data_IF_654528295720
#
_entry.id   IF_654528295720
#
_cell.length_a   1.000
_cell.length_b   1.000
_cell.length_c   1.000
_cell.angle_alpha   90.00
_cell.angle_beta   90.00
_cell.angle_gamma   90.00
#
_symmetry.space_group_name_H-M   'P 1'
#
loop_
_entity.id
_entity.type
_entity.pdbx_description
1 polymer ?
#
# COMPACT_ATOMS: atom_id res chain seq x y z
N UNK A 1 -3.33 -7.56 11.85
CA UNK A 1 -2.76 -9.26 11.60
C UNK A 1 -2.39 -9.82 12.28
N UNK A 2 -1.17 -9.87 13.53
CA UNK A 2 -0.92 -10.37 14.66
C UNK A 2 -1.88 -11.46 15.41
N UNK A 3 -3.05 -10.11 15.68
CA UNK A 3 -4.01 -10.05 16.72
C UNK A 3 -5.21 -11.16 15.83
N UNK A 4 -5.43 -10.78 14.69
CA UNK A 4 -6.32 -11.20 14.26
C UNK A 4 -5.96 -12.53 13.76
N UNK A 5 -4.96 -13.16 13.56
CA UNK A 5 -4.21 -14.38 13.39
C UNK A 5 -4.45 -15.41 14.32
N UNK A 6 -4.10 -14.61 15.86
CA UNK A 6 -4.39 -15.31 17.07
C UNK A 6 -6.03 -15.82 17.34
N UNK A 7 -6.50 -14.58 17.42
CA UNK A 7 -8.08 -14.73 17.67
C UNK A 7 -8.69 -15.45 16.81
N UNK A 8 -8.10 -15.82 15.43
CA UNK A 8 -9.11 -16.99 14.25
C UNK A 8 -8.31 -18.45 15.08
N UNK A 9 -6.88 -18.11 15.99
CA UNK A 9 -6.87 -19.96 16.01
C UNK A 9 -7.50 -20.65 17.02
N UNK A 10 -9.12 -20.54 16.64
CA UNK A 10 -9.77 -21.54 17.66
C UNK A 10 -9.64 -23.04 16.94
N UNK A 11 -10.36 -23.60 17.24
CA UNK A 11 -10.33 -25.23 17.43
C UNK A 11 -11.53 -25.51 15.76
N UNK A 12 -11.90 -24.97 15.46
CA UNK A 12 -12.79 -25.04 14.20
C UNK A 12 -11.76 -24.24 13.42
N UNK A 13 -11.21 -23.44 13.17
CA UNK A 13 -10.28 -22.93 11.72
C UNK A 13 -9.16 -23.47 11.25
N UNK A 14 -8.65 -24.53 12.24
CA UNK A 14 -7.57 -25.30 12.05
C UNK A 14 -7.55 -26.00 10.93
N UNK A 15 -8.83 -26.87 10.75
CA UNK A 15 -9.39 -28.19 9.92
C UNK A 15 -9.88 -27.71 8.74
N UNK A 16 -10.09 -25.92 8.16
CA UNK A 16 -10.43 -25.51 6.87
C UNK A 16 -9.71 -24.48 6.44
N UNK A 17 -8.39 -24.28 6.90
CA UNK A 17 -7.34 -23.24 6.20
C UNK A 17 -6.39 -24.05 5.77
N UNK A 18 -6.31 -25.14 5.72
CA UNK A 18 -5.47 -25.93 4.83
C UNK A 18 -5.01 -26.01 3.69
N UNK A 19 -5.87 -25.67 2.43
CA UNK A 19 -5.89 -25.04 0.69
C UNK A 19 -5.98 -23.68 0.30
N UNK A 20 -6.86 -23.01 1.47
CA UNK A 20 -6.93 -22.13 1.14
C UNK A 20 -5.90 -20.80 0.67
N UNK A 21 -5.76 -19.11 0.21
CA UNK A 21 -5.05 -18.59 0.48
C UNK A 21 -6.12 -17.31 1.34
N UNK A 22 -5.29 -17.23 2.93
CA UNK A 22 -6.06 -16.62 3.78
C UNK A 22 -6.27 -15.35 3.75
N UNK A 23 -6.63 -14.41 3.76
CA UNK A 23 -6.58 -12.45 3.99
C UNK A 23 -6.83 -12.35 5.24
N UNK A 24 -6.38 -11.49 6.00
CA UNK A 24 -6.58 -10.19 6.89
C UNK A 24 -7.49 -8.87 6.33
N UNK A 25 -8.53 -8.32 6.46
CA UNK A 25 -9.03 -7.29 6.52
C UNK A 25 -9.33 -6.79 7.88
N UNK A 26 -8.87 -5.67 7.95
CA UNK A 26 -8.95 -4.93 9.16
C UNK A 26 -9.76 -3.34 8.44
N UNK A 27 -10.94 -3.41 9.33
CA UNK A 27 -12.14 -2.23 8.86
C UNK A 27 -12.19 -1.37 9.85
N UNK A 28 -11.73 -0.24 9.33
CA UNK A 28 -11.75 0.75 10.21
C UNK A 28 -13.00 1.67 10.56
N UNK A 29 -12.92 2.99 11.30
CA UNK A 29 -13.55 4.20 10.86
C UNK A 29 -14.12 4.87 9.66
N UNK A 30 -12.63 4.61 9.05
CA UNK A 30 -11.84 5.28 7.48
C UNK A 30 -11.60 4.56 6.51
N UNK A 31 -10.99 3.72 6.63
CA UNK A 31 -9.86 2.50 6.23
C UNK A 31 -10.36 1.48 6.27
N UNK A 32 -10.13 0.55 5.13
CA UNK A 32 -9.75 -0.85 5.22
C UNK A 32 -8.33 -1.09 4.70
N UNK A 33 -7.60 -2.40 5.57
CA UNK A 33 -6.60 -2.23 5.25
C UNK A 33 -6.37 -3.89 4.98
N UNK A 34 -5.82 -4.04 3.87
CA UNK A 34 -5.87 -5.76 3.63
C UNK A 34 -4.59 -6.25 3.16
N UNK A 35 -4.28 -7.37 4.07
CA UNK A 35 -3.27 -7.93 4.03
C UNK A 35 -3.29 -9.71 3.97
N UNK A 36 -2.10 -10.52 3.39
CA UNK A 36 -2.09 -11.88 3.57
C UNK A 36 -2.01 -12.27 4.88
N UNK A 37 -2.21 -12.99 5.41
CA UNK A 37 -2.29 -13.92 7.34
C UNK A 37 -1.01 -14.05 7.43
N UNK A 38 -0.23 -14.60 5.88
CA UNK A 38 1.23 -15.20 5.90
C UNK A 38 2.04 -13.77 4.79
N UNK A 39 2.35 -13.03 5.80
CA UNK A 39 2.74 -11.68 4.44
C UNK A 39 3.83 -11.70 4.07
N UNK A 40 3.72 -12.01 2.62
CA UNK A 40 4.90 -11.90 1.85
C UNK A 40 5.97 -10.57 1.78
N UNK A 41 6.81 -10.29 1.93
CA UNK A 41 7.94 -9.51 1.87
C UNK A 41 7.38 -8.45 0.42
N UNK A 42 7.42 -7.25 0.43
CA UNK A 42 7.70 -6.85 -0.71
C UNK A 42 8.69 -7.03 -2.08
N UNK A 43 8.22 -7.29 -3.06
CA UNK A 43 9.42 -8.07 -3.72
C UNK A 43 10.38 -7.63 -4.32
N UNK A 44 10.01 -5.88 -4.22
CA UNK A 44 11.70 -5.49 -4.97
C UNK A 44 11.48 -3.86 -4.47
N UNK A 45 10.27 -3.28 -4.01
CA UNK A 45 10.26 -2.81 -2.99
C UNK A 45 8.86 -2.19 -2.21
N UNK A 46 8.56 -1.55 -1.54
CA UNK A 46 7.29 -0.74 -0.78
C UNK A 46 7.36 0.78 -1.13
N UNK A 47 6.25 1.40 -1.36
CA UNK A 47 6.00 3.00 -1.27
C UNK A 47 5.62 3.39 0.22
N UNK A 48 5.98 4.20 0.45
CA UNK A 48 5.47 4.79 1.84
C UNK A 48 5.59 6.08 1.79
N UNK A 49 4.27 6.85 1.55
CA UNK A 49 3.96 8.47 1.25
C UNK A 49 4.48 8.83 -0.22
N UNK A 50 4.62 8.07 -1.03
CA UNK A 50 5.17 8.37 -2.65
C UNK A 50 6.49 8.03 -2.42
N UNK A 51 7.75 7.23 -1.44
CA UNK A 51 8.49 7.27 -2.04
C UNK A 51 8.66 5.93 -2.02
N UNK A 52 9.75 5.37 -2.93
CA UNK A 52 10.15 4.09 -2.94
C UNK A 52 10.97 3.59 -2.06
N UNK A 53 11.08 2.48 -1.40
CA UNK A 53 11.93 2.03 -0.08
C UNK A 53 11.91 0.37 -0.43
N UNK A 54 13.50 -0.35 -0.22
CA UNK A 54 13.58 -1.42 -0.42
C UNK A 54 13.17 -2.05 1.18
N UNK A 55 12.34 -1.77 2.32
CA UNK A 55 12.41 -2.32 3.68
C UNK A 55 11.70 -3.19 3.16
N UNK A 56 12.08 -3.89 4.10
CA UNK A 56 11.25 -5.48 3.84
C UNK A 56 10.30 -5.79 4.73
N UNK A 57 8.93 -5.45 4.37
CA UNK A 57 8.13 -4.91 4.78
C UNK A 57 6.61 -5.68 4.10
N UNK A 58 5.31 -6.12 5.02
CA UNK A 58 4.49 -6.96 4.42
C UNK A 58 3.66 -6.05 3.82
N UNK A 59 3.30 -6.69 2.10
CA UNK A 59 2.27 -6.18 1.31
C UNK A 59 1.10 -5.26 2.21
N UNK A 60 0.72 -4.57 2.15
CA UNK A 60 -0.78 -4.40 2.53
C UNK A 60 -1.44 -3.38 2.15
N UNK A 61 -2.68 -3.60 1.56
CA UNK A 61 -3.31 -2.87 0.51
C UNK A 61 -4.78 -1.98 1.15
N UNK A 62 -4.66 -0.58 1.04
CA UNK A 62 -5.38 0.02 2.13
C UNK A 62 -6.45 0.75 0.93
N UNK A 63 -7.60 0.50 1.35
CA UNK A 63 -8.72 1.01 0.33
C UNK A 63 -9.45 2.42 1.44
N UNK A 64 -10.18 3.22 1.02
CA UNK A 64 -10.82 4.50 1.54
C UNK A 64 -12.24 4.08 1.97
N UNK A 65 -12.06 3.19 2.49
CA UNK A 65 -13.88 2.45 3.10
C UNK A 65 -13.73 2.28 4.59
N UNK A 66 -14.09 2.34 5.70
CA UNK A 66 -14.66 2.34 6.86
C UNK A 66 -15.93 2.91 7.32
N UNK A 67 -16.41 2.36 8.87
CA UNK A 67 -18.12 3.34 9.37
C UNK A 67 -18.06 4.44 8.88
N UNK A 68 -17.50 5.28 9.24
CA UNK A 68 -17.74 6.77 8.65
C UNK A 68 -17.33 7.62 7.20
N UNK A 69 -17.09 6.10 6.28
CA UNK A 69 -17.27 6.70 4.72
C UNK A 69 -18.77 7.28 4.21
N UNK A 70 -18.48 8.47 4.05
CA UNK A 70 -19.49 9.05 3.36
C UNK A 70 -20.40 8.59 1.95
N UNK A 71 -21.48 8.44 1.81
CA UNK A 71 -22.19 8.33 0.79
C UNK A 71 -22.86 9.58 0.23
N UNK A 72 -22.50 10.01 -1.28
CA UNK A 72 -23.26 10.74 -1.59
C UNK A 72 -23.82 10.14 -2.61
N UNK A 73 -25.27 10.45 -3.30
CA UNK A 73 -26.24 10.79 -4.65
C UNK A 73 -26.43 11.59 -5.00
N UNK A 74 -25.39 11.78 -6.26
CA UNK A 74 -26.00 12.52 -7.20
C UNK A 74 -26.81 12.33 -8.38
N UNK A 75 -28.26 12.65 -8.79
CA UNK A 75 -29.64 12.20 -9.08
C UNK A 75 -29.38 10.65 -9.29
N UNK A 76 -29.10 9.92 -10.08
CA UNK A 76 -29.24 8.45 -9.94
C UNK A 76 -27.62 7.67 -9.76
N UNK A 77 -26.86 8.48 -9.79
CA UNK A 77 -25.47 7.60 -9.32
C UNK A 77 -24.96 7.99 -7.65
N UNK A 78 -25.03 7.16 -7.34
CA UNK A 78 -24.16 6.46 -5.48
C UNK A 78 -22.29 6.47 -5.54
N UNK A 79 -22.08 7.25 -5.21
CA UNK A 79 -21.05 6.90 -4.48
C UNK A 79 -20.24 6.82 -3.08
N UNK A 80 -19.48 6.05 -3.04
CA UNK A 80 -18.80 5.57 -1.69
C UNK A 80 -17.50 5.88 -1.43
N UNK A 81 -17.20 6.85 -0.09
CA UNK A 81 -15.85 7.60 0.05
C UNK A 81 -15.54 8.44 -1.61
N UNK A 82 -14.17 9.03 -1.48
CA UNK A 82 -13.21 8.23 -0.51
C UNK A 82 -13.26 8.95 1.22
N UNK A 83 -14.02 9.97 1.44
CA UNK A 83 -14.20 11.29 2.20
C UNK A 83 -14.84 10.56 3.52
N UNK A 84 -14.09 10.83 4.18
CA UNK A 84 -14.95 9.84 5.67
C UNK A 84 -15.26 10.94 6.98
N UNK A 85 -16.17 10.62 7.68
CA UNK A 85 -16.07 11.68 8.97
C UNK A 85 -15.43 10.91 10.08
N UNK A 86 -14.89 10.27 9.38
CA UNK A 86 -14.20 9.60 10.78
C UNK A 86 -14.14 9.18 12.46
N UNK A 87 -13.56 10.11 12.94
CA UNK A 87 -13.31 10.37 14.76
C UNK A 87 -14.72 10.90 15.05
N UNK A 88 -15.67 12.04 13.91
CA UNK A 88 -16.91 12.46 14.18
C UNK A 88 -18.34 11.31 14.08
N UNK A 89 -18.03 10.16 13.69
CA UNK A 89 -19.17 9.17 13.18
C UNK A 89 -20.16 9.63 14.35
N UNK A 90 -20.00 9.86 15.50
CA UNK A 90 -21.00 9.55 16.40
C UNK A 90 -21.82 10.87 16.33
N UNK A 91 -21.62 11.82 16.03
CA UNK A 91 -22.13 12.84 16.14
C UNK A 91 -22.81 13.78 14.20
N UNK A 92 -21.84 13.34 13.36
CA UNK A 92 -22.06 13.68 11.83
C UNK A 92 -22.58 12.71 11.11
N UNK A 93 -22.77 10.94 11.45
CA UNK A 93 -23.41 10.26 11.02
C UNK A 93 -25.17 10.07 11.53
N UNK A 94 -26.18 10.01 10.23
CA UNK A 94 -27.49 10.07 10.57
C UNK A 94 -27.91 8.99 11.73
N UNK A 95 -27.64 7.45 12.01
CA UNK A 95 -27.87 7.18 12.94
C UNK A 95 -27.70 7.62 14.26
N UNK A 96 -26.63 8.56 14.64
CA UNK A 96 -26.81 9.19 15.72
C UNK A 96 -27.20 10.59 15.60
N UNK A 97 -28.06 11.33 14.43
CA UNK A 97 -28.58 12.43 14.31
C UNK A 97 -27.82 13.47 14.03
N UNK A 98 -26.75 12.87 13.16
CA UNK A 98 -25.91 13.71 12.18
C UNK A 98 -26.83 14.03 11.14
N UNK A 99 -25.95 14.74 10.24
CA UNK A 99 -26.33 15.10 9.09
C UNK A 99 -25.66 14.95 7.53
N UNK A 100 -25.09 13.97 7.94
CA UNK A 100 -23.86 13.38 6.71
C UNK A 100 -24.47 11.67 7.09
N UNK A 101 -24.68 11.42 5.77
CA UNK A 101 -24.67 9.72 5.42
C UNK A 101 -23.70 9.27 5.10
N UNK A 102 -23.51 7.83 5.72
CA UNK A 102 -22.35 7.07 6.16
C UNK A 102 -22.42 5.57 5.63
N UNK A 103 -21.26 5.06 5.57
CA UNK A 103 -21.35 3.67 5.58
C UNK A 103 -22.40 2.72 6.67
N UNK A 104 -22.22 3.52 7.62
CA UNK A 104 -22.72 3.16 8.94
C UNK A 104 -24.55 3.20 9.02
N UNK A 105 -24.75 4.24 8.27
CA UNK A 105 -26.39 4.24 7.98
C UNK A 105 -26.91 3.40 7.11
N UNK A 106 -25.65 3.16 6.07
CA UNK A 106 -26.40 2.15 5.14
C UNK A 106 -26.62 0.53 5.60
N UNK A 107 -25.17 0.20 6.60
CA UNK A 107 -25.78 -1.09 7.27
C UNK A 107 -27.29 -1.09 7.95
N UNK A 108 -27.51 0.14 9.06
CA UNK A 108 -28.32 -0.03 9.66
C UNK A 108 -29.40 0.27 9.11
N UNK A 109 -29.66 1.11 8.15
CA UNK A 109 -30.83 0.93 7.77
C UNK A 109 -31.26 -0.52 6.33
N UNK A 110 -29.76 -1.13 6.06
CA UNK A 110 -30.12 -2.40 5.66
C UNK A 110 -30.74 -3.49 6.24
N UNK A 111 -30.80 -3.23 7.99
CA UNK A 111 -30.93 -3.92 9.35
C UNK A 111 -29.87 -5.29 9.09
N UNK A 112 -28.79 -5.19 8.88
CA UNK A 112 -27.79 -5.80 8.66
C UNK A 112 -27.21 -5.63 10.36
N UNK A 113 -27.52 -4.73 11.02
CA UNK A 113 -26.60 -4.58 12.50
C UNK A 113 -27.24 -3.13 13.07
N UNK A 114 -27.55 -3.42 14.63
CA UNK A 114 -27.73 -2.08 15.25
C UNK A 114 -26.71 -1.48 15.80
N UNK A 115 -26.98 0.13 15.24
CA UNK A 115 -26.00 0.85 15.46
C UNK A 115 -26.72 2.27 15.37
N UNK A 116 -26.55 2.94 16.87
CA UNK A 116 -27.49 3.94 16.72
C UNK A 116 -29.11 3.82 16.64
N UNK A 117 -29.82 5.01 16.30
CA UNK A 117 -31.22 5.23 16.70
C UNK A 117 -31.37 4.95 14.91
N UNK A 118 -32.18 3.55 14.29
CA UNK A 118 -32.24 2.96 13.10
C UNK A 118 -33.64 3.93 12.46
N UNK A 119 -34.31 4.29 13.32
CA UNK A 119 -35.71 5.84 13.25
C UNK A 119 -35.40 6.48 12.29
N UNK A 120 -34.10 7.21 12.75
CA UNK A 120 -32.94 8.37 11.67
C UNK A 120 -32.52 7.84 10.40
N UNK A 121 -32.41 6.78 10.01
CA UNK A 121 -32.19 6.18 8.84
C UNK A 121 -33.55 5.72 8.10
N UNK A 122 -34.74 5.62 8.25
CA UNK A 122 -35.99 5.33 8.10
C UNK A 122 -36.33 5.48 7.02
N UNK A 123 -36.03 6.76 6.18
CA UNK A 123 -36.34 8.18 5.27
C UNK A 123 -35.27 7.48 4.35
N UNK A 124 -34.05 6.73 4.72
CA UNK A 124 -33.11 6.74 3.15
C UNK A 124 -33.71 5.49 2.17
N UNK A 125 -33.44 5.74 1.35
CA UNK A 125 -34.50 4.89 -0.06
C UNK A 125 -33.85 3.42 0.01
N UNK A 126 -34.82 2.72 -0.41
CA UNK A 126 -34.19 1.27 -0.80
C UNK A 126 -33.52 1.00 -1.90
N UNK A 127 -33.36 1.84 -2.77
CA UNK A 127 -33.13 1.77 -4.00
C UNK A 127 -31.19 2.33 -3.93
N UNK A 128 -31.61 3.45 -3.22
CA UNK A 128 -29.72 3.98 -2.33
C UNK A 128 -29.19 3.09 -1.57
N UNK A 129 -29.75 2.60 -0.49
CA UNK A 129 -28.87 1.20 0.01
C UNK A 129 -28.77 0.40 -0.59
N UNK A 130 -29.22 -0.20 -1.25
CA UNK A 130 -28.75 -1.36 -2.41
C UNK A 130 -27.72 -0.90 -3.56
N UNK A 131 -27.61 0.00 -4.10
CA UNK A 131 -26.65 0.33 -4.51
C UNK A 131 -25.30 1.28 -3.80
N UNK A 132 -25.39 1.91 -2.93
CA UNK A 132 -24.39 1.97 -1.44
C UNK A 132 -23.87 0.51 -1.37
N UNK A 133 -24.41 -0.57 -0.92
CA UNK A 133 -23.93 -1.88 -0.60
C UNK A 133 -23.11 -2.44 -1.68
N UNK A 134 -23.72 -2.78 -3.16
CA UNK A 134 -23.08 -2.65 -3.93
C UNK A 134 -21.87 -2.16 -4.76
N UNK A 135 -21.81 -1.00 -4.35
CA UNK A 135 -20.35 0.10 -4.05
C UNK A 135 -19.23 -0.24 -3.38
N UNK A 136 -20.29 -0.68 -2.29
CA UNK A 136 -19.28 -1.10 -0.68
C UNK A 136 -18.37 -2.63 -1.24
N UNK A 137 -19.85 -3.50 -1.51
CA UNK A 137 -19.23 -4.90 -1.42
C UNK A 137 -18.40 -4.51 -3.11
N UNK A 138 -18.11 -4.15 -4.18
CA UNK A 138 -17.12 -3.98 -5.03
C UNK A 138 -15.39 -3.87 -4.79
N UNK A 139 -15.44 -2.48 -3.88
CA UNK A 139 -14.73 -1.93 -2.68
C UNK A 139 -13.62 -2.57 -1.94
N UNK A 140 -14.43 -3.87 -1.41
CA UNK A 140 -13.94 -4.98 -0.63
C UNK A 140 -13.01 -5.73 -1.48
N UNK A 141 -14.08 -6.33 -2.58
CA UNK A 141 -13.44 -7.29 -3.73
C UNK A 141 -12.05 -7.08 -4.19
N UNK A 142 -12.58 -5.53 -4.12
CA UNK A 142 -11.30 -5.44 -5.24
C UNK A 142 -9.92 -5.51 -4.20
N UNK A 143 -10.14 -4.88 -3.13
CA UNK A 143 -9.10 -4.68 -1.76
C UNK A 143 -8.46 -5.99 -1.83
N UNK A 144 -9.49 -7.00 -1.65
CA UNK A 144 -9.15 -8.40 -1.11
C UNK A 144 -8.38 -9.11 -2.56
N UNK A 145 -8.59 -8.77 -3.83
CA UNK A 145 -8.20 -9.54 -4.88
C UNK A 145 -7.00 -8.75 -5.24
N UNK A 146 -6.46 -7.89 -4.98
CA UNK A 146 -5.19 -7.32 -4.70
C UNK A 146 -4.17 -7.47 -3.96
N UNK A 147 -4.82 -8.48 -3.01
CA UNK A 147 -4.11 -9.03 -2.14
C UNK A 147 -3.53 -10.96 -2.25
N UNK A 148 -4.90 -11.39 -3.11
CA UNK A 148 -5.00 -12.64 -3.92
C UNK A 148 -3.49 -13.27 -4.26
N UNK A 149 -3.16 -14.56 -4.19
CA UNK A 149 -1.84 -14.90 -4.42
C UNK A 149 -1.98 -15.85 -5.82
N UNK A 150 -3.44 -16.32 -5.74
CA UNK A 150 -3.54 -17.15 -6.54
C UNK A 150 -5.13 -16.97 -7.04
N UNK A 151 -5.78 -17.37 -8.30
CA UNK A 151 -7.16 -16.86 -8.72
C UNK A 151 -7.82 -17.64 -7.80
N UNK A 152 -7.88 -18.58 -6.93
CA UNK A 152 -8.67 -19.05 -5.93
C UNK A 152 -9.33 -18.47 -5.06
N UNK A 153 -10.85 -18.75 -4.54
CA UNK A 153 -11.46 -17.67 -3.44
C UNK A 153 -10.43 -18.07 -1.80
N UNK A 154 -10.37 -16.46 -1.43
CA UNK A 154 -10.16 -16.40 -0.57
C UNK A 154 -10.56 -16.49 1.08
N UNK A 155 -10.10 -17.19 1.78
CA UNK A 155 -10.70 -17.34 3.05
C UNK A 155 -10.08 -15.51 4.42
N UNK A 156 -11.65 -14.71 4.29
CA UNK A 156 -11.44 -13.45 4.89
C UNK A 156 -11.19 -13.31 6.38
N UNK A 157 -10.55 -13.10 6.75
CA UNK A 157 -10.55 -12.62 8.34
C UNK A 157 -10.52 -11.52 8.64
N UNK A 158 -11.70 -11.01 9.25
CA UNK A 158 -12.42 -9.55 9.55
C UNK A 158 -12.16 -9.18 10.81
N UNK A 159 -11.38 -8.12 10.93
CA UNK A 159 -10.78 -7.50 12.08
C UNK A 159 -11.87 -5.88 12.39
N UNK A 160 -11.27 -5.46 13.63
CA UNK A 160 -11.91 -4.40 13.88
C UNK A 160 -13.66 -3.81 13.86
N UNK A 161 -13.64 -2.53 14.14
CA UNK A 161 -14.87 -2.39 14.80
C UNK A 161 -15.71 -2.12 13.47
N UNK A 162 -14.95 -1.64 12.55
CA UNK A 162 -15.88 -1.55 11.28
C UNK A 162 -16.03 -2.65 10.05
N UNK A 163 -15.67 -3.64 10.58
CA UNK A 163 -16.45 -5.17 9.53
C UNK A 163 -17.40 -5.22 9.82
N UNK A 164 -18.24 -4.50 10.58
CA UNK A 164 -20.08 -4.52 10.68
C UNK A 164 -20.46 -4.13 8.71
N UNK A 165 -19.14 -3.32 8.41
CA UNK A 165 -19.60 -2.47 7.14
C UNK A 165 -19.95 -3.51 6.20
N UNK A 166 -19.21 -4.68 6.03
CA UNK A 166 -19.18 -5.69 5.62
C UNK A 166 -20.60 -6.99 5.32
N UNK A 167 -21.38 -6.67 4.63
CA UNK A 167 -22.65 -7.08 4.81
C UNK A 167 -22.91 -8.04 3.91
N UNK A 168 -22.64 -8.15 2.43
CA UNK A 168 -22.84 -8.99 1.52
C UNK A 168 -21.45 -10.12 1.22
N UNK A 169 -22.17 -11.06 0.44
CA UNK A 169 -21.20 -12.35 -0.03
C UNK A 169 -19.84 -11.56 -0.73
N UNK A 170 -18.97 -11.85 -0.70
CA UNK A 170 -17.93 -11.09 -1.76
C UNK A 170 -17.25 -12.64 -2.85
N UNK A 171 -17.58 -11.65 -3.92
CA UNK A 171 -16.81 -12.55 -5.22
C UNK A 171 -15.47 -12.83 -5.32
N UNK A 172 -14.72 -14.24 -4.71
CA UNK A 172 -13.14 -14.46 -4.95
C UNK A 172 -13.39 -14.87 -3.35
N UNK A 173 -14.16 -14.86 -2.36
CA UNK A 173 -13.82 -14.85 -1.04
C UNK A 173 -15.12 -16.34 -0.69
N UNK A 174 -14.46 -17.54 -0.51
CA UNK A 174 -15.52 -18.55 -0.10
C UNK A 174 -15.86 -18.82 1.35
N UNK A 175 -14.80 -18.15 2.21
CA UNK A 175 -15.49 -17.81 3.59
C UNK A 175 -15.22 -16.40 4.48
N UNK A 176 -15.63 -16.05 4.90
CA UNK A 176 -15.63 -14.29 5.98
C UNK A 176 -15.40 -15.06 7.12
N UNK A 177 -14.53 -14.90 7.75
CA UNK A 177 -14.85 -15.53 9.54
C UNK A 177 -14.79 -14.06 10.23
N UNK A 178 -15.43 -13.79 11.53
CA UNK A 178 -15.36 -12.72 12.31
C UNK A 178 -15.07 -13.59 13.49
N UNK A 179 -13.26 -13.58 13.97
CA UNK A 179 -13.34 -14.25 15.66
C UNK A 179 -13.84 -13.15 16.55
N UNK A 180 -13.65 -14.43 17.92
CA UNK A 180 -14.38 -13.48 18.69
C UNK A 180 -13.43 -12.36 18.97
N UNK A 181 -14.03 -10.90 19.97
CA UNK A 181 -13.30 -10.24 20.12
C UNK A 181 -12.32 -9.57 18.93
N UNK A 182 -13.03 -9.68 17.91
CA UNK A 182 -12.30 -8.73 16.47
C UNK A 182 -12.67 -7.14 16.62
N UNK A 183 -12.83 -6.62 17.20
CA UNK A 183 -13.08 -5.61 17.69
C UNK A 183 -11.97 -5.14 18.12
N UNK A 184 -10.90 -5.48 19.19
CA UNK A 184 -9.88 -5.76 19.81
C UNK A 184 -8.34 -5.96 19.16
N UNK A 185 -8.31 -6.63 18.11
CA UNK A 185 -7.40 -7.24 17.58
C UNK A 185 -6.04 -6.94 17.50
N UNK A 186 -6.36 -5.47 17.03
CA UNK A 186 -4.99 -4.57 16.60
C UNK A 186 -4.07 -4.63 18.24
N UNK A 187 -5.01 -4.11 19.37
CA UNK A 187 -4.94 -4.23 20.71
C UNK A 187 -3.98 -5.58 21.09
N UNK A 188 -4.67 -6.35 20.66
CA UNK A 188 -4.34 -8.10 21.14
C UNK A 188 -2.92 -8.64 20.29
N UNK A 189 -2.75 -8.07 19.25
CA UNK A 189 -1.89 -8.02 18.71
C UNK A 189 -0.58 -6.98 18.80
N UNK A 190 -0.71 -6.17 19.45
CA UNK A 190 0.36 -5.31 20.08
C UNK A 190 0.71 -6.16 21.96
N UNK A 191 -0.38 -6.37 22.23
CA UNK A 191 0.07 -7.34 23.70
C UNK A 191 0.92 -8.18 23.59
N UNK A 192 0.48 -9.40 22.57
CA UNK A 192 1.05 -10.60 21.93
C UNK A 192 2.70 -10.48 21.65
N UNK A 193 3.25 -9.00 21.20
CA UNK A 193 4.59 -8.73 20.02
C UNK A 193 5.38 -9.43 21.05
N UNK A 194 6.58 -10.05 20.98
CA UNK A 194 7.64 -10.37 21.15
C UNK A 194 8.78 -9.49 21.42
N UNK A 195 9.54 -9.28 22.15
CA UNK A 195 10.56 -8.63 22.22
C UNK A 195 11.68 -9.20 21.52
N UNK A 196 12.00 -8.12 20.46
CA UNK A 196 13.15 -8.03 19.60
C UNK A 196 14.25 -7.58 19.40
N UNK A 197 15.35 -7.43 18.81
CA UNK A 197 16.30 -6.62 18.62
C UNK A 197 17.16 -7.66 16.99
N UNK A 198 17.03 -6.50 15.94
CA UNK A 198 17.74 -6.14 14.76
C UNK A 198 18.97 -5.32 14.79
N UNK A 199 19.59 -6.21 13.81
CA UNK A 199 20.80 -5.38 13.90
C UNK A 199 21.56 -5.66 12.36
N UNK A 200 21.60 -4.55 11.78
CA UNK A 200 22.17 -4.77 10.23
C UNK A 200 22.93 -3.93 10.21
N UNK A 201 23.97 -4.38 9.10
CA UNK A 201 25.56 -4.11 8.86
C UNK A 201 26.06 -4.47 7.66
N UNK A 202 26.94 -3.46 7.21
CA UNK A 202 27.48 -3.80 5.99
C UNK A 202 29.05 -4.01 6.39
N UNK A 203 29.62 -5.44 5.85
CA UNK A 203 30.94 -5.97 6.40
C UNK A 203 31.48 -5.92 5.18
N UNK A 204 33.10 -5.91 5.22
CA UNK A 204 34.06 -6.16 4.41
C UNK A 204 34.51 -7.17 4.50
N UNK A 205 34.44 -8.52 3.42
CA UNK A 205 34.55 -9.76 4.21
C UNK A 205 36.48 -9.97 3.88
N UNK A 206 37.23 -9.26 3.03
CA UNK A 206 38.54 -9.11 2.89
C UNK A 206 39.38 -9.63 3.79
N UNK A 207 39.92 -10.45 4.07
CA UNK A 207 40.50 -11.32 5.41
C UNK A 207 40.40 -11.43 6.81
N UNK A 208 39.12 -11.59 6.49
CA UNK A 208 37.89 -12.00 8.07
C UNK A 208 37.43 -12.98 7.71
N UNK A 209 37.08 -14.19 8.71
CA UNK A 209 36.12 -15.24 8.29
C UNK A 209 34.76 -14.30 8.18
N UNK A 210 33.67 -14.94 7.90
CA UNK A 210 32.43 -15.10 7.90
C UNK A 210 31.99 -15.15 9.21
N UNK A 211 31.98 -16.34 9.55
CA UNK A 211 31.67 -16.94 11.24
C UNK A 211 31.65 -16.21 11.84
N UNK A 212 33.13 -15.66 12.34
CA UNK A 212 33.28 -14.76 12.98
C UNK A 212 32.34 -13.10 13.25
N UNK A 213 32.21 -12.99 11.87
CA UNK A 213 31.55 -11.50 11.40
C UNK A 213 29.74 -11.77 12.04
N UNK A 214 29.48 -13.10 11.42
CA UNK A 214 28.13 -13.62 11.98
C UNK A 214 27.80 -14.04 13.05
N UNK A 215 29.13 -14.19 13.99
CA UNK A 215 28.78 -14.51 15.85
C UNK A 215 28.73 -12.73 16.25
N UNK A 216 29.94 -11.87 15.95
CA UNK A 216 29.83 -10.79 16.15
C UNK A 216 28.21 -10.16 16.14
N UNK A 217 27.87 -10.26 15.06
CA UNK A 217 26.58 -9.60 14.34
C UNK A 217 25.40 -10.54 15.26
N UNK A 218 25.50 -11.30 15.69
CA UNK A 218 24.31 -12.01 16.57
C UNK A 218 24.54 -11.42 18.16
N UNK A 219 26.01 -11.60 18.48
CA UNK A 219 26.25 -10.91 19.57
C UNK A 219 25.39 -9.87 19.82
N UNK A 220 25.79 -9.36 18.63
CA UNK A 220 25.27 -7.64 18.89
C UNK A 220 23.53 -7.66 18.43
N UNK A 221 23.09 -8.44 18.18
CA UNK A 221 21.27 -8.58 17.83
C UNK A 221 20.95 -8.84 19.75
N UNK A 222 21.75 -9.89 19.82
CA UNK A 222 21.23 -10.95 21.68
C UNK A 222 21.33 -9.21 22.35
N UNK A 223 22.68 -8.82 22.16
CA UNK A 223 22.83 -7.24 23.47
C UNK A 223 21.24 -6.52 23.17
N UNK A 224 21.04 -6.22 21.90
CA UNK A 224 20.04 -4.97 21.84
C UNK A 224 18.83 -5.84 22.33
N UNK A 225 18.50 -7.00 21.69
CA UNK A 225 17.53 -7.54 22.45
C UNK A 225 17.04 -7.59 24.07
N UNK A 226 18.41 -7.81 24.72
CA UNK A 226 18.15 -8.18 26.22
C UNK A 226 18.19 -6.61 26.71
N UNK A 227 18.87 -5.65 26.18
CA UNK A 227 18.57 -4.52 26.06
C UNK A 227 17.50 -4.09 26.10
N UNK A 228 16.59 -3.96 24.93
CA UNK A 228 14.99 -3.71 24.76
C UNK A 228 13.98 -5.08 25.99
N UNK A 229 14.83 -5.40 27.04
CA UNK A 229 13.90 -5.93 28.24
C UNK A 229 13.44 -7.40 28.03
N UNK A 230 14.21 -8.14 27.30
CA UNK A 230 14.01 -9.64 27.02
C UNK A 230 14.80 -10.60 27.71
N UNK A 231 14.50 -11.05 28.42
CA UNK A 231 15.63 -11.77 29.28
C UNK A 231 16.33 -13.16 28.25
N UNK A 232 18.02 -13.07 28.69
CA UNK A 232 18.52 -13.37 27.85
C UNK A 232 18.64 -14.98 27.56
N UNK A 233 18.49 -15.93 28.50
CA UNK A 233 18.10 -17.18 27.76
C UNK A 233 17.16 -17.97 27.43
N UNK A 234 15.61 -16.75 27.30
CA UNK A 234 14.59 -16.72 26.37
C UNK A 234 15.12 -16.23 25.13
N UNK A 235 16.50 -15.85 24.42
CA UNK A 235 16.44 -14.84 23.41
C UNK A 235 17.14 -16.36 22.14
N UNK A 236 16.43 -16.07 20.84
CA UNK A 236 16.83 -16.83 20.00
C UNK A 236 16.93 -16.06 18.53
N UNK A 237 18.13 -16.51 18.22
CA UNK A 237 18.72 -15.74 16.53
C UNK A 237 17.40 -16.83 15.44
N UNK A 238 16.70 -16.02 15.07
CA UNK A 238 15.59 -16.57 13.99
C UNK A 238 15.57 -16.18 12.50
N UNK A 239 16.70 -15.06 12.16
CA UNK A 239 16.86 -15.05 10.83
C UNK A 239 18.35 -14.46 10.91
N UNK A 240 18.95 -14.76 10.33
CA UNK A 240 20.36 -14.40 9.63
C UNK A 240 20.37 -13.86 7.93
N UNK A 241 20.22 -13.06 7.18
CA UNK A 241 20.23 -12.81 6.05
C UNK A 241 21.46 -11.63 5.26
N UNK A 242 22.59 -13.04 4.74
CA UNK A 242 23.56 -11.91 4.35
C UNK A 242 23.40 -11.71 2.98
N UNK A 243 23.58 -10.92 2.20
CA UNK A 243 23.47 -10.62 1.05
C UNK A 243 25.27 -10.14 0.68
N UNK A 244 25.50 -10.56 -0.43
CA UNK A 244 26.18 -10.45 -1.09
C UNK A 244 26.25 -9.05 -1.91
N UNK A 245 26.98 -7.78 -1.38
CA UNK A 245 27.48 -6.21 -1.97
C UNK A 245 28.65 -6.77 -2.77
N UNK A 246 28.03 -6.36 -4.08
CA UNK A 246 29.56 -6.20 -5.40
C UNK A 246 29.40 -4.52 -5.29
N UNK A 247 30.17 -3.91 -4.78
CA UNK A 247 30.18 -2.13 -5.24
C UNK A 247 31.14 -2.07 -6.38
N UNK A 248 30.33 -2.21 -7.48
CA UNK A 248 31.35 -2.19 -9.06
C UNK A 248 30.49 -0.46 -9.34
N UNK A 249 30.43 0.22 -8.45
CA UNK A 249 30.09 1.51 -9.02
C UNK A 249 30.56 2.57 -7.71
N UNK A 250 31.48 2.50 -7.30
CA UNK A 250 31.94 3.73 -6.19
C UNK A 250 33.44 3.43 -5.94
N UNK A 251 34.44 3.69 -7.31
CA UNK A 251 35.79 3.96 -6.81
C UNK A 251 35.25 5.86 -6.35
N UNK A 252 34.93 5.89 -5.31
CA UNK A 252 34.77 6.89 -4.52
C UNK A 252 35.45 7.06 -3.63
N UNK A 253 36.45 7.86 -2.91
CA UNK A 253 37.20 7.59 -1.67
C UNK A 253 36.26 7.96 -0.57
N UNK A 254 36.58 7.67 0.60
CA UNK A 254 35.72 8.11 1.47
C UNK A 254 35.50 9.36 2.01
N UNK A 255 34.90 10.48 1.92
CA UNK A 255 34.66 11.57 2.49
C UNK A 255 33.88 11.21 3.77
N UNK A 256 34.41 11.15 5.09
CA UNK A 256 34.12 11.45 6.34
C UNK A 256 34.01 12.27 6.04
N UNK A 257 32.47 12.96 6.23
CA UNK A 257 32.08 14.12 6.86
C UNK A 257 31.26 14.05 8.25
N UNK A 258 31.77 14.32 9.37
CA UNK A 258 31.00 14.25 10.32
C UNK A 258 29.84 15.18 10.72
N UNK A 259 29.02 14.12 11.01
CA UNK A 259 27.25 14.77 11.19
C UNK A 259 27.55 15.54 12.61
N UNK A 260 27.28 16.61 12.44
CA UNK A 260 27.20 17.14 14.08
C UNK A 260 25.76 16.78 14.49
N UNK A 261 25.40 16.54 15.94
CA UNK A 261 24.49 16.11 16.60
C UNK A 261 23.16 17.20 16.32
N UNK A 262 22.04 16.33 16.68
CA UNK A 262 20.99 16.92 16.35
C UNK A 262 20.42 18.32 17.16
N UNK A 263 20.75 18.98 16.64
CA UNK A 263 19.30 20.25 17.16
C UNK A 263 18.50 20.80 16.55
N UNK A 264 17.36 20.53 16.95
CA UNK A 264 16.04 20.94 16.05
C UNK A 264 15.93 22.17 15.43
N UNK A 265 16.10 22.12 14.53
CA UNK A 265 15.60 23.31 13.74
C UNK A 265 14.29 23.67 13.26
N UNK A 266 13.72 24.66 13.45
CA UNK A 266 12.13 24.81 13.62
C UNK A 266 11.43 24.81 12.14
N UNK A 267 10.61 23.82 11.84
CA UNK A 267 9.43 24.32 10.66
C UNK A 267 9.57 25.74 10.06
N UNK A 268 10.10 25.55 9.30
CA UNK A 268 9.84 26.88 8.04
C UNK A 268 8.89 26.16 7.08
N UNK A 269 7.38 27.28 7.27
CA UNK A 269 6.57 27.07 6.16
C UNK A 269 6.92 27.28 5.08
N UNK A 270 7.27 26.85 3.95
CA UNK A 270 7.78 27.01 2.56
C UNK A 270 6.39 27.24 1.66
N UNK A 271 5.73 28.11 1.86
CA UNK A 271 4.24 28.75 1.01
C UNK A 271 5.01 29.10 -0.73
N UNK A 272 4.72 28.14 -0.87
CA UNK A 272 4.90 27.59 -3.09
C UNK A 272 3.77 28.75 -3.33
N UNK A 273 4.87 29.74 -3.42
CA UNK A 273 4.27 30.68 -4.95
C UNK A 273 5.07 30.70 -5.55
N UNK A 274 5.38 30.10 -6.97
CA UNK A 274 5.04 31.01 -8.05
C UNK A 274 5.03 30.23 -9.17
N UNK A 275 3.77 30.62 -10.14
CA UNK A 275 3.79 29.82 -11.73
C UNK A 275 4.79 29.95 -12.32
N UNK A 276 5.90 29.64 -12.60
CA UNK A 276 7.10 29.97 -13.28
C UNK A 276 7.23 28.41 -14.15
N UNK A 277 7.09 27.99 -15.60
CA UNK A 277 7.68 26.96 -15.98
C UNK A 277 8.69 26.61 -16.54
N UNK A 278 9.37 25.86 -15.47
CA UNK A 278 10.92 25.40 -15.42
C UNK A 278 11.42 25.01 -16.47
N UNK A 279 12.28 25.20 -17.07
CA UNK A 279 13.13 24.53 -17.86
C UNK A 279 14.43 23.50 -17.75
N UNK A 280 14.35 22.05 -17.90
CA UNK A 280 15.20 21.01 -17.76
C UNK A 280 16.32 21.26 -17.40
N UNK A 281 17.00 22.57 -17.40
CA UNK A 281 18.60 22.76 -16.87
C UNK A 281 18.54 23.23 -15.59
N UNK A 282 17.29 23.14 -14.80
CA UNK A 282 17.59 23.91 -13.36
C UNK A 282 16.86 22.72 -12.37
N UNK A 283 16.97 21.27 -12.65
CA UNK A 283 16.67 20.83 -11.65
C UNK A 283 17.73 19.78 -10.82
N UNK A 284 17.40 20.20 -9.47
CA UNK A 284 18.01 19.90 -8.45
C UNK A 284 18.44 18.11 -8.47
N UNK A 285 19.77 17.87 -8.12
CA UNK A 285 19.98 16.33 -8.72
C UNK A 285 19.47 15.95 -6.49
N UNK A 286 18.67 16.64 -6.15
CA UNK A 286 17.88 15.69 -5.37
C UNK A 286 16.53 15.29 -5.68
N UNK A 287 16.11 15.54 -6.91
CA UNK A 287 14.47 14.78 -7.41
C UNK A 287 14.97 13.16 -7.74
N UNK A 288 16.02 12.55 -7.04
CA UNK A 288 16.61 11.20 -7.43
C UNK A 288 15.42 10.37 -6.56
N UNK A 289 14.57 10.94 -5.76
CA UNK A 289 13.85 9.99 -4.74
C UNK A 289 12.44 9.77 -5.12
N UNK A 290 11.92 11.53 -5.67
CA UNK A 290 10.78 11.36 -6.28
C UNK A 290 10.42 10.95 -6.97
N UNK A 291 8.65 9.98 -7.90
CA UNK A 291 8.14 9.63 -8.80
C UNK A 291 8.00 11.47 -9.68
N UNK A 292 8.42 10.91 -11.16
CA UNK A 292 8.06 12.31 -11.60
C UNK A 292 6.34 12.81 -11.88
N UNK A 293 5.63 11.94 -11.73
CA UNK A 293 4.45 12.01 -11.56
C UNK A 293 4.04 13.06 -10.74
N UNK A 294 4.84 12.95 -9.30
CA UNK A 294 4.32 13.53 -8.07
C UNK A 294 4.60 14.89 -8.37
N UNK A 295 5.12 15.87 -9.00
CA UNK A 295 6.06 16.65 -9.50
C UNK A 295 4.70 17.58 -10.24
N UNK A 296 3.43 17.02 -10.77
CA UNK A 296 2.48 17.74 -11.92
C UNK A 296 0.87 17.24 -11.30
N UNK A 297 0.04 17.80 -12.04
CA UNK A 297 -0.98 17.69 -11.74
C UNK A 297 -1.97 16.97 -12.61
N UNK A 298 -2.27 15.58 -12.09
CA UNK A 298 -2.93 14.50 -13.00
C UNK A 298 -4.00 15.09 -13.82
N UNK A 299 -4.97 15.61 -13.29
CA UNK A 299 -6.30 16.45 -13.90
C UNK A 299 -5.85 17.65 -15.08
N UNK A 300 -4.88 18.19 -15.09
CA UNK A 300 -4.50 19.24 -16.30
C UNK A 300 -3.39 18.59 -17.33
N UNK A 301 -2.45 17.69 -16.47
CA UNK A 301 -1.92 16.87 -17.43
C UNK A 301 -2.19 16.37 -18.79
N UNK A 302 -1.81 16.45 -19.87
CA UNK A 302 -1.84 16.12 -21.63
C UNK A 302 -0.46 15.57 -22.17
N UNK A 303 -0.77 14.59 -22.77
CA UNK A 303 0.61 14.15 -24.01
C UNK A 303 1.06 15.36 -25.07
N UNK A 304 2.39 15.03 -25.13
CA UNK A 304 2.87 15.65 -25.84
C UNK A 304 2.78 14.96 -27.31
N UNK A 305 1.45 15.52 -28.16
CA UNK A 305 1.36 15.62 -29.37
C UNK A 305 1.19 15.74 -30.39
N UNK A 306 1.98 15.60 -31.51
CA UNK A 306 2.82 16.95 -32.52
C UNK A 306 1.08 16.54 -33.90
N UNK A 307 1.11 17.93 -34.73
CA UNK A 307 0.55 17.43 -35.78
C UNK A 307 -0.09 16.44 -37.01
N UNK A 308 1.07 15.80 -36.73
CA UNK A 308 1.01 14.34 -37.36
C UNK A 308 0.50 13.38 -36.67
N UNK A 309 0.02 13.34 -35.16
CA UNK A 309 -0.31 12.40 -34.52
C UNK A 309 0.77 11.81 -33.85
N UNK A 310 1.71 11.85 -33.90
CA UNK A 310 3.01 11.18 -33.30
C UNK A 310 2.97 11.80 -31.80
N UNK A 311 2.75 10.62 -30.54
CA UNK A 311 3.31 10.85 -29.38
C UNK A 311 4.51 10.87 -29.04
N UNK A 312 4.80 12.29 -28.43
CA UNK A 312 6.28 12.62 -27.69
C UNK A 312 6.46 11.69 -26.67
N UNK A 313 6.95 10.48 -25.97
CA UNK A 313 6.71 10.04 -24.42
C UNK A 313 7.48 10.54 -23.74
N UNK A 314 7.05 11.01 -22.69
CA UNK A 314 7.88 12.02 -21.68
C UNK A 314 8.05 10.78 -20.44
N UNK A 315 8.86 11.27 -19.75
CA UNK A 315 9.12 10.64 -18.45
C UNK A 315 8.24 10.39 -17.49
N UNK A 316 6.85 11.14 -17.55
CA UNK A 316 5.77 10.93 -16.53
C UNK A 316 5.00 9.83 -17.54
N UNK A 317 4.86 9.69 -18.91
CA UNK A 317 4.37 9.08 -19.63
C UNK A 317 5.07 7.63 -19.55
N UNK A 318 6.49 7.38 -19.39
CA UNK A 318 6.88 6.15 -19.36
C UNK A 318 6.94 5.54 -17.91
N UNK A 319 6.36 6.79 -16.93
CA UNK A 319 5.95 5.81 -15.41
C UNK A 319 4.93 5.63 -15.56
N UNK A 320 3.95 6.25 -16.39
CA UNK A 320 2.38 6.20 -16.45
C UNK A 320 2.32 4.27 -17.24
N UNK A 321 3.29 4.45 -18.08
CA UNK A 321 2.93 3.14 -18.89
C UNK A 321 4.14 2.02 -18.47
N UNK A 322 4.41 2.20 -17.41
CA UNK A 322 5.52 1.09 -16.76
C UNK A 322 4.63 0.55 -15.74
N UNK A 323 3.82 1.74 -14.73
CA UNK A 323 2.91 1.11 -13.50
C UNK A 323 1.15 0.46 -14.38
N UNK A 324 1.03 0.86 -15.77
CA UNK A 324 0.05 0.39 -16.29
C UNK A 324 0.34 -1.04 -17.18
N UNK A 325 1.49 -1.13 -17.38
CA UNK A 325 1.66 -2.34 -18.18
C UNK A 325 1.94 -3.78 -17.19
N UNK A 326 2.14 -3.25 -16.07
CA UNK A 326 2.82 -4.39 -14.91
C UNK A 326 1.03 -4.70 -14.00
N UNK A 327 0.51 -3.85 -14.37
CA UNK A 327 -0.99 -3.90 -13.99
C UNK A 327 -2.19 -4.92 -15.05
N UNK A 328 -1.57 -4.19 -16.31
CA UNK A 328 -2.61 -5.19 -16.99
C UNK A 328 -2.12 -6.22 -17.97
N UNK A 329 -0.95 -6.72 -17.22
CA UNK A 329 -0.30 -8.17 -17.38
C UNK A 329 -0.64 -8.75 -18.88
N UNK A 330 -0.27 -8.84 -19.45
CA UNK A 330 -0.13 -9.70 -20.91
C UNK A 330 1.22 -10.64 -20.78
N UNK A 331 1.42 -11.49 -19.34
CA UNK A 331 2.22 -12.71 -19.40
C UNK A 331 3.45 -12.91 -20.42
N UNK A 332 3.95 -11.70 -20.67
CA UNK A 332 5.59 -12.02 -21.17
C UNK A 332 6.83 -10.94 -21.36
N UNK A 333 6.46 -9.92 -20.78
CA UNK A 333 7.35 -8.50 -21.26
C UNK A 333 8.28 -8.25 -19.98
N UNK A 334 8.57 -9.01 -19.16
CA UNK A 334 9.37 -8.78 -17.76
C UNK A 334 8.77 -7.50 -16.87
N UNK A 335 10.19 -6.92 -15.96
CA UNK A 335 9.88 -6.08 -15.06
C UNK A 335 9.33 -4.23 -15.89
N UNK A 336 8.03 -4.18 -15.62
CA UNK A 336 8.19 -2.70 -16.61
C UNK A 336 8.64 -1.50 -16.37
N UNK A 337 9.02 -1.43 -14.59
CA UNK A 337 9.67 -0.59 -14.28
C UNK A 337 11.55 -0.38 -14.67
N UNK A 338 12.39 -1.67 -15.24
CA UNK A 338 13.41 -1.50 -15.94
C UNK A 338 13.36 -0.75 -17.35
N UNK A 339 12.55 -0.72 -17.98
CA UNK A 339 12.50 -0.76 -19.16
C UNK A 339 12.20 0.44 -19.30
N UNK A 340 11.37 1.21 -17.99
CA UNK A 340 11.58 3.21 -17.55
C UNK A 340 12.87 3.30 -17.09
N UNK A 341 13.29 2.48 -16.68
CA UNK A 341 14.49 3.44 -16.47
C UNK A 341 15.59 3.58 -17.67
N UNK A 342 15.83 2.72 -18.54
CA UNK A 342 15.87 2.77 -19.75
C UNK A 342 15.46 3.44 -20.43
N UNK A 343 14.53 4.06 -20.76
CA UNK A 343 13.70 4.99 -21.47
C UNK A 343 14.57 6.24 -21.00
N UNK A 344 14.36 6.84 -19.58
CA UNK A 344 14.63 7.76 -18.44
C UNK A 344 15.96 8.09 -18.45
N UNK A 345 16.91 6.41 -18.85
CA UNK A 345 18.81 7.14 -19.01
C UNK A 345 18.88 7.52 -20.40
N UNK A 346 17.75 7.05 -21.39
CA UNK A 346 17.60 7.92 -22.56
C UNK A 346 17.87 9.30 -22.77
N UNK A 347 16.58 9.74 -22.08
CA UNK A 347 16.14 11.05 -22.32
C UNK A 347 17.48 11.74 -21.95
N UNK A 348 17.81 11.29 -20.28
CA UNK A 348 18.81 11.84 -19.92
C UNK A 348 19.77 12.38 -20.82
N UNK A 349 20.22 11.06 -21.60
CA UNK A 349 21.49 11.55 -22.86
C UNK A 349 21.10 12.48 -24.08
N UNK A 350 19.50 13.16 -23.84
CA UNK A 350 18.96 13.74 -25.10
C UNK A 350 18.49 12.91 -26.15
N UNK A 351 17.70 11.94 -25.80
CA UNK A 351 17.20 11.14 -26.60
C UNK A 351 15.80 11.26 -26.49
N UNK A 352 15.05 11.19 -28.00
CA UNK A 352 13.73 11.47 -27.70
C UNK A 352 12.67 10.07 -27.83
N UNK A 353 11.87 9.46 -27.47
CA UNK A 353 10.98 8.33 -28.00
C UNK A 353 9.96 8.75 -28.41
N UNK A 354 9.49 8.16 -29.34
CA UNK A 354 7.72 8.48 -30.51
C UNK A 354 6.97 7.42 -29.82
N UNK A 355 5.83 7.55 -30.14
CA UNK A 355 5.15 6.28 -30.22
C UNK A 355 4.07 7.16 -31.62
N UNK A 356 3.96 6.30 -32.43
CA UNK A 356 3.08 6.37 -33.61
C UNK A 356 2.32 5.17 -34.34
N UNK A 357 1.00 5.48 -34.74
CA UNK A 357 0.09 4.45 -34.93
C UNK A 357 1.01 3.33 -36.22
N UNK A 358 0.54 2.12 -36.06
CA UNK A 358 1.26 0.73 -36.49
C UNK A 358 0.57 1.31 -38.15
N UNK A 359 -0.38 2.27 -38.74
CA UNK A 359 -0.64 2.27 -39.99
C UNK A 359 -0.15 3.87 -40.69
N UNK A 360 0.51 4.41 -40.26
CA UNK A 360 1.81 5.19 -40.43
C UNK A 360 3.27 5.00 -40.92
N UNK A 361 3.34 3.98 -40.38
CA UNK A 361 4.58 3.19 -40.10
C UNK A 361 5.18 2.75 -41.62
N UNK A 362 5.66 2.60 -42.59
CA UNK A 362 5.97 2.20 -43.99
C UNK A 362 6.76 1.11 -44.11
N UNK A 363 6.37 0.34 -44.80
CA UNK A 363 6.63 -1.51 -44.94
C UNK A 363 8.13 -1.39 -45.17
N UNK A 364 9.10 -0.52 -45.10
CA UNK A 364 10.45 -1.02 -44.66
C UNK A 364 11.27 -0.61 -43.85
N UNK A 365 10.38 -0.17 -42.77
CA UNK A 365 10.39 0.19 -41.41
C UNK A 365 11.52 -1.05 -40.47
N UNK A 366 12.20 -0.73 -39.51
CA UNK A 366 12.83 -1.74 -38.59
C UNK A 366 12.17 -1.41 -37.50
N UNK A 367 11.48 -2.36 -36.89
CA UNK A 367 11.01 -2.22 -35.70
C UNK A 367 12.00 -2.88 -35.07
N UNK A 368 12.81 -2.21 -33.97
CA UNK A 368 13.64 -2.53 -33.07
C UNK A 368 13.16 -2.68 -31.76
#
# INVERSE_FOLDING_TARGET
>A
MSGAAYLARSDQVQNEISMAPVVVADVGGTTTDVCALFPRQAGTWVEIGGVRSAFSMPKVVSVSLGRGTKIEQNGDIVTVGPESVGYFLTSKALVFGGDVLTASDIVVASQAAVIGDKSLVSHVSPKLVKEARQQIKVIQEHAIEGMKLIAEDAIVILVDGGSVVQIDTLDGVCEIIRPPFHDCANAVGAAMAKVSGEVDVVKILEGVNEGDIIEEVSTAAIRKTVLAGAQLETVKIVSIENMPFHPKTLDIPPQIRPFPDKDLVPSSSHVAKSNEILSNKDKDPLEFTSSPSALIDIETYRLEVDENGTWWVSEVDCEFLATGCSVSASGGGGPGYVCYLTARAAFKEGKRLSAVDINTVGFSAILY
#
